data_IF_809485198076
#
_entry.id   IF_809485198076
#
_cell.length_a   1.000
_cell.length_b   1.000
_cell.length_c   1.000
_cell.angle_alpha   90.00
_cell.angle_beta   90.00
_cell.angle_gamma   90.00
#
_symmetry.space_group_name_H-M   'P 1'
#
loop_
_entity.id
_entity.type
_entity.pdbx_description
1 polymer ?
#
# COMPACT_ATOMS: atom_id res chain seq x y z
N UNK A 1 -8.92 -20.19 11.24
CA UNK A 1 -9.51 -19.84 11.11
C UNK A 1 -9.70 -18.63 11.56
N UNK A 2 -9.85 -18.43 11.45
CA UNK A 2 -10.18 -17.10 11.75
C UNK A 2 -11.02 -16.73 12.23
N UNK A 3 -11.48 -16.42 12.83
CA UNK A 3 -11.55 -16.20 13.24
C UNK A 3 -12.76 -15.16 13.58
N UNK A 4 -13.01 -15.51 13.68
CA UNK A 4 -13.69 -14.73 13.64
C UNK A 4 -14.13 -13.95 13.79
N UNK A 5 -14.17 -13.94 14.25
CA UNK A 5 -15.21 -12.80 15.23
C UNK A 5 -15.69 -12.18 13.76
N UNK A 6 -16.61 -11.64 14.08
CA UNK A 6 -17.71 -10.88 13.01
C UNK A 6 -16.50 -9.47 12.40
N UNK A 7 -15.77 -8.75 12.86
CA UNK A 7 -14.55 -8.27 12.56
C UNK A 7 -13.90 -8.47 11.90
N UNK A 8 -13.49 -9.85 11.83
CA UNK A 8 -12.87 -10.16 11.13
C UNK A 8 -12.91 -10.41 9.54
N UNK A 9 -14.53 -10.21 9.15
CA UNK A 9 -15.20 -10.78 8.10
C UNK A 9 -15.18 -9.65 7.42
N UNK A 10 -14.49 -8.30 7.57
CA UNK A 10 -14.11 -7.25 7.03
C UNK A 10 -13.54 -7.19 6.13
N UNK A 11 -12.21 -7.90 6.64
CA UNK A 11 -11.32 -7.58 5.23
C UNK A 11 -10.90 -9.11 4.61
N UNK A 12 -10.58 -9.75 3.37
CA UNK A 12 -10.27 -10.68 2.76
C UNK A 12 -8.82 -10.48 2.23
N UNK A 13 -8.25 -11.75 2.08
CA UNK A 13 -6.77 -11.88 2.22
C UNK A 13 -7.11 -12.15 0.45
N UNK A 14 -7.56 -13.22 0.25
CA UNK A 14 -7.43 -13.77 -0.85
C UNK A 14 -9.26 -13.51 -1.58
N UNK A 15 -9.74 -13.14 -2.78
CA UNK A 15 -11.10 -13.07 -3.34
C UNK A 15 -10.87 -13.41 -4.63
N UNK A 16 -12.05 -13.38 -5.22
CA UNK A 16 -12.30 -13.93 -6.59
C UNK A 16 -11.48 -13.17 -7.53
N UNK A 17 -11.47 -11.61 -6.90
CA UNK A 17 -10.59 -10.46 -8.36
C UNK A 17 -9.92 -9.91 -6.87
N UNK A 18 -8.56 -9.69 -6.82
CA UNK A 18 -8.03 -9.11 -6.32
C UNK A 18 -8.05 -7.82 -6.82
N UNK A 19 -8.03 -6.54 -5.79
CA UNK A 19 -8.00 -5.41 -5.88
C UNK A 19 -6.91 -4.51 -7.31
N UNK A 20 -7.07 -3.55 -8.03
CA UNK A 20 -6.02 -3.34 -9.07
C UNK A 20 -6.11 -1.82 -8.90
N UNK A 21 -4.81 -1.41 -8.95
CA UNK A 21 -4.09 0.05 -9.41
C UNK A 21 -4.50 0.39 -10.55
N UNK A 22 -5.25 1.14 -10.86
CA UNK A 22 -5.33 1.63 -12.41
C UNK A 22 -4.93 0.89 -13.02
N UNK A 23 -4.01 0.51 -14.10
CA UNK A 23 -3.69 -0.31 -15.18
C UNK A 23 -2.97 -1.84 -14.58
N UNK A 24 -2.71 -1.45 -13.30
CA UNK A 24 -2.20 -3.18 -12.64
C UNK A 24 -0.68 -2.35 -12.24
N UNK A 25 -0.05 -3.69 -11.77
CA UNK A 25 0.87 -3.34 -10.99
C UNK A 25 2.18 -2.83 -11.77
N UNK A 26 2.39 -3.16 -12.83
CA UNK A 26 3.55 -2.02 -13.33
C UNK A 26 3.38 -0.35 -13.20
N UNK A 27 1.99 -0.37 -13.21
CA UNK A 27 1.57 1.69 -13.55
C UNK A 27 1.36 2.20 -11.84
N UNK A 28 1.63 0.53 -10.53
CA UNK A 28 1.32 0.95 -9.35
C UNK A 28 2.81 1.17 -8.89
N UNK A 29 4.05 0.32 -9.55
CA UNK A 29 5.55 1.02 -9.27
C UNK A 29 5.86 1.90 -10.15
N UNK A 30 5.29 2.23 -11.11
CA UNK A 30 5.44 3.74 -11.91
C UNK A 30 5.28 4.59 -10.95
N UNK A 31 3.89 4.77 -10.32
CA UNK A 31 2.94 5.96 -10.04
C UNK A 31 3.87 5.78 -8.90
N UNK A 32 4.28 4.94 -7.53
CA UNK A 32 5.21 4.98 -6.26
C UNK A 32 6.32 5.86 -6.85
N UNK A 33 7.51 5.59 -7.77
CA UNK A 33 8.38 5.77 -8.69
C UNK A 33 8.48 7.20 -8.79
N UNK A 34 7.08 7.66 -9.25
CA UNK A 34 7.04 9.00 -9.97
C UNK A 34 6.73 10.28 -8.79
N UNK A 35 5.74 9.30 -7.48
CA UNK A 35 5.90 10.21 -6.57
C UNK A 35 6.22 10.32 -4.98
N UNK A 36 7.14 9.59 -5.10
CA UNK A 36 7.88 9.45 -3.41
C UNK A 36 8.82 10.45 -3.83
N UNK A 37 9.47 11.03 -2.34
CA UNK A 37 10.04 12.35 -2.19
C UNK A 37 10.70 11.68 -1.20
N UNK A 38 12.37 11.80 -1.36
CA UNK A 38 13.16 10.93 -0.69
C UNK A 38 13.48 12.36 0.54
N UNK A 39 13.01 11.79 1.44
CA UNK A 39 13.23 12.95 2.90
C UNK A 39 14.89 12.85 2.58
N UNK A 40 15.34 14.41 2.80
CA UNK A 40 16.65 14.88 2.75
C UNK A 40 17.55 14.45 3.86
N UNK A 41 16.60 14.30 5.03
CA UNK A 41 17.83 13.63 6.31
C UNK A 41 18.33 12.33 6.14
N UNK A 42 17.34 11.48 5.58
CA UNK A 42 17.52 10.17 5.19
C UNK A 42 18.73 10.15 4.00
N UNK A 43 18.33 11.04 3.17
CA UNK A 43 19.33 11.12 1.44
C UNK A 43 20.74 11.45 2.38
N UNK A 44 20.94 12.61 2.54
CA UNK A 44 22.54 12.87 3.45
C UNK A 44 22.85 11.90 4.44
N UNK A 45 21.62 10.66 5.21
CA UNK A 45 22.16 9.81 5.97
C UNK A 45 23.11 8.95 4.86
N UNK A 46 22.64 8.72 3.83
CA UNK A 46 22.50 7.52 2.65
C UNK A 46 21.54 6.07 3.28
N UNK A 47 20.51 6.60 3.79
CA UNK A 47 19.87 5.54 3.92
C UNK A 47 19.05 5.61 3.28
N UNK A 48 19.06 3.59 2.61
CA UNK A 48 18.06 3.29 1.89
C UNK A 48 17.62 1.52 2.37
N UNK A 49 16.34 1.43 1.80
CA UNK A 49 15.78 0.09 2.11
C UNK A 49 14.24 0.53 1.58
N UNK A 50 13.18 -0.88 1.65
CA UNK A 50 12.26 -0.58 1.00
C UNK A 50 11.35 -0.63 2.41
N UNK A 51 10.45 0.06 2.54
CA UNK A 51 9.14 0.13 3.64
C UNK A 51 7.99 -0.63 3.10
N UNK A 52 7.37 -1.48 4.16
CA UNK A 52 6.66 -2.37 3.85
C UNK A 52 5.18 -1.82 4.02
N UNK A 53 4.22 -1.62 3.83
CA UNK A 53 3.30 -0.62 4.13
C UNK A 53 2.33 -1.60 3.85
N UNK A 54 0.95 -1.60 4.80
CA UNK A 54 0.07 -2.45 4.76
C UNK A 54 -1.56 -1.92 4.15
N UNK A 55 -2.14 -1.69 3.68
CA UNK A 55 -3.44 -1.12 3.43
C UNK A 55 -4.76 -1.80 3.38
N UNK A 56 -5.80 -0.93 3.44
CA UNK A 56 -7.19 -2.19 3.00
C UNK A 56 -7.83 -1.50 1.63
N UNK A 57 -7.79 -1.38 0.75
CA UNK A 57 -8.92 -1.50 -0.35
C UNK A 57 -10.00 -1.18 0.32
N UNK A 58 -10.83 -0.18 0.16
CA UNK A 58 -12.40 -0.46 0.48
C UNK A 58 -13.07 -1.14 -0.74
N UNK A 59 -14.16 -0.68 -0.82
CA UNK A 59 -15.14 -0.93 -1.46
C UNK A 59 -15.60 -0.25 -2.76
N UNK A 60 -15.09 1.06 -2.64
CA UNK A 60 -15.25 2.13 -3.62
C UNK A 60 -13.79 2.19 -3.80
N UNK A 61 -12.48 1.60 -3.55
CA UNK A 61 -11.31 1.61 -4.10
C UNK A 61 -10.65 2.46 -3.32
N UNK A 62 -11.19 3.21 -2.28
CA UNK A 62 -10.34 4.14 -1.26
C UNK A 62 -9.46 3.08 -0.71
N UNK A 63 -7.91 4.25 -0.02
CA UNK A 63 -7.23 3.33 0.54
C UNK A 63 -7.51 3.74 2.57
N UNK A 64 -7.67 2.93 3.38
CA UNK A 64 -8.00 3.04 4.49
C UNK A 64 -6.88 2.35 5.23
N UNK A 65 -6.39 3.23 6.57
CA UNK A 65 -6.04 2.70 7.51
C UNK A 65 -4.22 1.72 7.24
N UNK A 66 -3.59 2.65 5.78
CA UNK A 66 -2.31 2.80 5.93
C UNK A 66 -1.13 2.20 7.06
N UNK A 67 -0.78 1.37 7.36
CA UNK A 67 0.78 1.33 8.38
C UNK A 67 1.63 0.77 8.02
N UNK A 68 2.73 1.06 8.50
CA UNK A 68 4.17 0.22 7.65
C UNK A 68 3.94 -0.74 9.27
N UNK A 69 4.28 -2.44 8.15
CA UNK A 69 4.51 -3.25 8.84
C UNK A 69 6.12 -3.66 8.54
N UNK A 70 6.82 -3.13 7.93
CA UNK A 70 8.00 -3.08 7.85
C UNK A 70 8.77 -1.99 7.99
N UNK A 71 9.48 -1.61 8.99
CA UNK A 71 10.25 0.35 9.16
C UNK A 71 11.62 -0.50 8.97
N UNK A 72 12.19 0.75 7.60
CA UNK A 72 13.73 0.89 7.75
C UNK A 72 14.08 2.51 8.99
N UNK A 73 13.30 3.55 8.55
CA UNK A 73 13.94 4.86 9.19
C UNK A 73 12.53 5.92 9.52
N UNK A 74 12.59 6.32 10.72
CA UNK A 74 11.02 7.36 10.79
C UNK A 74 10.64 8.18 9.41
N UNK A 75 11.83 8.90 8.88
CA UNK A 75 11.66 9.99 7.55
C UNK A 75 10.92 8.69 6.61
N UNK A 76 11.45 8.05 6.44
CA UNK A 76 11.06 6.84 4.97
C UNK A 76 10.18 6.33 5.70
N UNK A 77 9.57 5.65 6.63
CA UNK A 77 8.33 5.40 7.11
C UNK A 77 7.04 6.62 6.66
N UNK A 78 7.72 7.54 7.09
CA UNK A 78 6.55 8.79 6.93
C UNK A 78 6.22 8.98 5.50
N UNK A 79 7.22 9.02 4.87
CA UNK A 79 6.98 9.44 3.23
C UNK A 79 6.50 8.02 2.67
N UNK A 80 6.40 6.61 3.04
CA UNK A 80 5.95 5.80 2.38
C UNK A 80 4.42 5.75 2.78
N UNK A 81 3.91 6.15 4.14
CA UNK A 81 2.48 6.42 4.39
C UNK A 81 2.06 7.69 3.69
N UNK A 82 2.79 8.76 3.19
CA UNK A 82 2.07 10.00 2.41
C UNK A 82 1.57 9.69 1.03
N UNK A 83 3.01 8.89 0.27
CA UNK A 83 2.46 8.47 -0.98
C UNK A 83 1.66 7.27 -1.18
N UNK A 84 1.63 6.43 -0.18
CA UNK A 84 0.67 5.17 -0.47
C UNK A 84 -0.76 6.27 -0.31
N UNK A 85 -1.12 7.08 0.95
CA UNK A 85 -1.96 7.63 1.13
C UNK A 85 -2.67 8.50 -0.35
N UNK A 86 -1.85 9.09 -0.93
CA UNK A 86 -1.88 9.73 -1.66
C UNK A 86 -2.37 9.41 -3.20
N UNK A 87 -2.36 7.81 -3.50
CA UNK A 87 -2.69 7.39 -4.37
C UNK A 87 -4.32 7.30 -5.23
N UNK A 88 -4.39 7.75 -6.05
CA UNK A 88 -5.99 7.28 -6.60
C UNK A 88 -7.06 6.59 -6.31
N UNK A 89 -7.98 6.52 -6.92
CA UNK A 89 -8.72 5.10 -6.54
C UNK A 89 -8.35 4.22 -7.29
N UNK A 90 -8.48 2.73 -6.25
CA UNK A 90 -8.46 1.20 -6.88
C UNK A 90 -9.38 0.94 -7.62
N UNK A 91 -9.61 -0.02 -8.39
CA UNK A 91 -10.23 -0.94 -8.71
C UNK A 91 -10.92 -2.07 -7.51
N UNK A 92 -11.62 -1.80 -7.03
CA UNK A 92 -11.96 -2.85 -6.00
C UNK A 92 -11.96 -4.29 -6.34
N UNK A 93 -11.16 -5.41 -5.13
CA UNK A 93 -11.61 -6.60 -5.10
C UNK A 93 -13.00 -7.32 -5.26
N UNK A 94 -13.16 -7.85 -5.55
CA UNK A 94 -15.42 -8.77 -5.89
C UNK A 94 -14.96 -10.07 -4.92
N UNK A 95 -16.22 -10.31 -5.06
CA UNK A 95 -16.50 -11.30 -4.28
C UNK A 95 -17.80 -11.99 -4.48
N UNK A 96 -18.33 -12.72 -5.44
CA UNK A 96 -19.08 -13.23 -6.20
C UNK A 96 -20.04 -11.69 -6.74
N UNK A 97 -18.94 -11.30 -7.85
CA UNK A 97 -19.83 -9.68 -8.23
C UNK A 97 -19.82 -8.67 -7.47
N UNK A 98 -19.92 -8.86 -6.45
CA UNK A 98 -19.55 -7.35 -5.07
C UNK A 98 -18.05 -7.24 -4.38
N UNK A 99 -18.04 -5.81 -4.41
CA UNK A 99 -17.17 -5.03 -3.97
C UNK A 99 -17.11 -5.58 -2.58
N UNK A 100 -15.74 -6.00 -2.34
CA UNK A 100 -15.56 -6.29 -0.60
C UNK A 100 -13.97 -5.50 -0.19
N UNK A 101 -13.84 -5.40 1.05
CA UNK A 101 -12.51 -4.80 1.46
C UNK A 101 -11.50 -6.21 1.93
N UNK A 102 -10.10 -5.77 1.21
CA UNK A 102 -9.17 -6.02 0.66
C UNK A 102 -8.10 -5.59 1.69
N UNK A 103 -7.00 -6.99 2.42
CA UNK A 103 -6.07 -5.73 3.10
C UNK A 103 -4.70 -6.20 1.57
N UNK A 104 -4.10 -5.24 1.50
CA UNK A 104 -3.18 -5.54 0.48
C UNK A 104 -1.43 -4.86 1.11
N UNK A 105 -0.64 -5.61 0.78
CA UNK A 105 0.87 -4.99 1.11
C UNK A 105 1.56 -4.44 -0.04
N UNK A 106 2.22 -3.34 0.11
CA UNK A 106 3.08 -2.61 -1.08
C UNK A 106 4.13 -2.31 -0.18
N UNK A 107 5.58 -2.82 -1.23
CA UNK A 107 6.96 -2.13 -0.57
C UNK A 107 6.87 -1.08 -1.23
N UNK A 108 7.56 -0.09 -0.63
CA UNK A 108 7.78 1.61 -1.38
C UNK A 108 9.35 1.67 -1.06
N UNK A 109 9.91 1.13 -2.31
CA UNK A 109 11.47 1.74 -2.33
C UNK A 109 12.04 2.72 -1.72
N UNK A 110 13.06 3.20 -1.16
CA UNK A 110 13.82 3.73 -1.25
C UNK A 110 15.42 3.42 -1.43
N UNK A 111 15.39 3.73 -2.74
CA UNK A 111 17.04 3.48 -3.34
C UNK A 111 17.55 4.76 -4.25
N UNK A 112 18.88 5.50 -3.70
CA UNK A 112 20.02 6.63 -3.33
C UNK A 112 20.61 6.07 -5.26
N UNK A 113 20.43 7.49 -5.84
CA UNK A 113 21.54 7.18 -7.30
C UNK A 113 22.97 7.56 -6.96
N UNK A 114 23.68 7.13 -7.10
CA UNK A 114 24.86 7.52 -7.08
C UNK A 114 25.15 8.03 -8.39
#
# INVERSE_FOLDING_TARGET
RVRSSAASDVYKRQVEEMPVFRNGNADLMRYLSENIKYPTVSAEQGVQGRVVVQFVVGVHGEILNPVVVKSVDPYLDKEAIRVISSMPKWKPGKQRGKAVRVKYTVPVVFRLQS
#
